data_IF_770712193902
#
_entry.id   IF_770712193902
#
_cell.length_a   1.000
_cell.length_b   1.000
_cell.length_c   1.000
_cell.angle_alpha   90.00
_cell.angle_beta   90.00
_cell.angle_gamma   90.00
#
_symmetry.space_group_name_H-M   'P 1'
#
loop_
_entity.id
_entity.type
_entity.pdbx_description
1 polymer ?
#
# COMPACT_ATOMS: atom_id res chain seq x y z
N UNK A 1 4.63 3.44 22.40
CA UNK A 1 5.05 3.96 21.31
C UNK A 1 5.79 3.46 20.24
N UNK A 2 5.52 3.90 19.15
CA UNK A 2 5.98 3.60 17.83
C UNK A 2 7.73 3.10 17.58
N UNK A 3 7.56 2.14 17.41
CA UNK A 3 9.16 1.72 16.96
C UNK A 3 9.58 1.31 15.77
N UNK A 4 10.63 1.48 15.29
CA UNK A 4 11.02 1.20 13.69
C UNK A 4 12.66 0.54 13.87
N UNK A 5 12.17 -0.71 13.36
CA UNK A 5 13.95 -0.71 12.95
C UNK A 5 14.18 -0.48 11.26
N UNK A 6 15.52 -0.11 10.80
CA UNK A 6 16.09 0.40 9.44
C UNK A 6 16.21 -1.12 9.01
N UNK A 7 15.27 -1.71 8.76
CA UNK A 7 15.06 -2.62 8.13
C UNK A 7 13.90 -3.31 7.54
N UNK A 8 13.53 -3.66 5.80
CA UNK A 8 12.58 -4.41 5.66
C UNK A 8 11.89 -5.80 6.92
N UNK A 9 10.73 -5.94 6.99
CA UNK A 9 10.50 -7.56 7.44
C UNK A 9 10.60 -8.28 6.81
N UNK A 10 10.65 -8.57 5.25
CA UNK A 10 11.35 -9.51 4.67
C UNK A 10 12.20 -8.71 3.76
N UNK A 11 13.62 -9.39 3.30
CA UNK A 11 14.60 -8.87 2.12
C UNK A 11 13.66 -8.70 0.88
N UNK A 12 14.01 -7.57 0.32
CA UNK A 12 13.35 -7.59 -1.21
C UNK A 12 14.99 -6.84 -1.88
N UNK A 13 15.54 -8.05 -3.09
CA UNK A 13 16.17 -8.50 -4.15
C UNK A 13 15.89 -8.13 -5.27
N UNK A 14 15.62 -7.52 -6.59
CA UNK A 14 15.19 -7.30 -7.95
C UNK A 14 16.41 -6.84 -8.38
N UNK A 15 16.87 -8.00 -9.72
CA UNK A 15 18.56 -7.34 -10.11
C UNK A 15 17.91 -6.86 -11.45
N UNK A 16 16.89 -7.13 -12.00
CA UNK A 16 16.66 -6.63 -13.22
C UNK A 16 15.32 -5.00 -13.26
N UNK A 17 15.42 -4.30 -13.57
CA UNK A 17 14.28 -3.55 -13.54
C UNK A 17 13.39 -3.60 -14.67
N UNK A 18 12.02 -3.44 -14.24
CA UNK A 18 10.90 -3.43 -15.40
C UNK A 18 9.60 -2.76 -14.47
N UNK A 19 9.57 -1.59 -15.38
CA UNK A 19 8.67 -0.52 -15.48
C UNK A 19 6.81 -0.93 -15.26
N UNK A 20 7.21 -1.69 -16.18
CA UNK A 20 5.78 -2.84 -16.45
C UNK A 20 5.27 -3.05 -15.10
N UNK A 21 6.14 -4.02 -14.59
CA UNK A 21 5.77 -4.83 -13.42
C UNK A 21 5.37 -3.72 -12.06
N UNK A 22 6.74 -2.36 -12.28
CA UNK A 22 6.54 -1.74 -11.28
C UNK A 22 5.36 -0.87 -11.86
N UNK A 23 4.73 -0.46 -12.35
CA UNK A 23 3.39 0.31 -12.32
C UNK A 23 2.31 -0.67 -11.53
N UNK A 24 2.45 -1.80 -12.29
CA UNK A 24 1.18 -2.85 -11.69
C UNK A 24 1.34 -2.83 -9.86
N UNK A 25 2.58 -3.03 -9.43
CA UNK A 25 2.87 -3.10 -8.56
C UNK A 25 2.41 -2.07 -7.37
N UNK A 26 2.67 -0.90 -7.70
CA UNK A 26 2.07 0.56 -7.65
C UNK A 26 1.12 0.78 -6.68
N UNK A 27 -0.07 -0.36 -7.21
CA UNK A 27 -1.08 -0.10 -6.79
C UNK A 27 -1.32 -1.10 -5.19
N UNK A 28 -0.96 -2.04 -5.08
CA UNK A 28 -0.40 -2.80 -3.81
C UNK A 28 0.13 -1.29 -2.55
N UNK A 29 0.77 -0.13 -3.40
CA UNK A 29 1.03 0.85 -2.56
C UNK A 29 -0.29 1.93 -1.86
N UNK A 30 -0.90 2.06 -2.85
CA UNK A 30 -1.52 3.58 -2.86
C UNK A 30 -3.12 3.36 -3.29
N UNK A 31 -3.39 1.84 -3.83
CA UNK A 31 -4.72 1.68 -4.45
C UNK A 31 -5.77 1.47 -3.53
N UNK A 32 -6.70 1.20 -3.43
CA UNK A 32 -7.84 1.33 -2.33
C UNK A 32 -8.13 0.20 -1.58
N UNK A 33 -7.33 -0.69 -2.12
CA UNK A 33 -7.16 -2.31 -1.21
C UNK A 33 -5.62 -2.51 -0.88
N UNK A 34 -4.80 -1.01 -1.21
CA UNK A 34 -3.25 -1.44 -0.65
C UNK A 34 -3.47 -1.31 0.43
N UNK A 35 -1.77 -1.14 0.61
CA UNK A 35 -0.94 -1.90 2.03
C UNK A 35 -1.30 0.18 2.71
N UNK A 36 -1.27 0.92 2.50
CA UNK A 36 -1.14 2.45 2.96
C UNK A 36 -2.87 2.33 3.31
N UNK A 37 -3.91 1.82 2.44
CA UNK A 37 -5.49 2.06 2.94
C UNK A 37 -5.92 0.80 3.86
N UNK A 38 -4.84 0.34 3.76
CA UNK A 38 -5.30 -1.28 4.82
C UNK A 38 -5.01 -0.97 6.15
N UNK A 39 -3.42 0.06 6.33
CA UNK A 39 -3.01 0.27 7.89
C UNK A 39 -3.76 1.34 7.87
N UNK A 40 -4.42 2.14 7.34
CA UNK A 40 -5.07 3.33 7.77
C UNK A 40 -6.86 2.78 8.20
N UNK A 41 -7.29 2.21 7.40
CA UNK A 41 -8.64 1.39 7.64
C UNK A 41 -8.31 0.42 8.85
N UNK A 42 -7.53 -0.60 8.88
CA UNK A 42 -7.46 -1.08 10.46
C UNK A 42 -7.18 -0.14 11.59
N UNK A 43 -6.59 0.72 11.41
CA UNK A 43 -5.60 1.57 12.57
C UNK A 43 -7.09 2.69 13.37
N UNK A 44 -7.94 2.78 12.04
CA UNK A 44 -9.17 3.75 12.23
C UNK A 44 -9.74 3.26 12.76
N UNK A 45 -10.72 1.71 12.16
CA UNK A 45 -11.59 0.99 12.66
C UNK A 45 -11.84 0.17 14.04
N UNK A 46 -10.31 0.06 14.88
CA UNK A 46 -9.82 -0.27 15.90
C UNK A 46 -10.68 0.68 17.01
N UNK A 47 -11.23 1.96 16.83
CA UNK A 47 -11.77 2.40 17.96
C UNK A 47 -13.03 2.54 17.71
N UNK A 48 -13.78 2.19 17.01
CA UNK A 48 -15.30 1.54 16.95
C UNK A 48 -15.27 0.11 17.27
N UNK A 49 -14.08 -0.49 17.68
CA UNK A 49 -14.58 -2.00 17.88
C UNK A 49 -14.81 -2.33 19.29
N UNK A 50 -15.74 -3.05 19.73
CA UNK A 50 -16.37 -3.10 20.96
C UNK A 50 -16.02 -4.34 22.27
N UNK A 51 -14.96 -4.92 21.17
CA UNK A 51 -14.06 -6.19 21.66
C UNK A 51 -12.68 -5.58 21.86
N UNK A 52 -11.98 -5.50 23.03
CA UNK A 52 -10.65 -4.63 23.13
C UNK A 52 -9.51 -6.03 22.35
N UNK A 53 -9.79 -7.31 22.48
CA UNK A 53 -8.86 -8.00 21.57
C UNK A 53 -9.05 -7.73 20.41
N UNK A 54 -9.96 -7.58 19.57
CA UNK A 54 -10.22 -7.45 18.50
C UNK A 54 -9.90 -5.86 17.89
N UNK A 55 -10.08 -4.93 18.81
CA UNK A 55 -9.52 -3.47 18.53
C UNK A 55 -7.54 -3.78 19.02
N UNK A 56 -7.11 -4.88 19.54
CA UNK A 56 -5.48 -4.74 20.04
C UNK A 56 -5.07 -5.77 18.39
N UNK A 57 -5.95 -6.78 18.02
CA UNK A 57 -5.74 -7.56 16.25
C UNK A 57 -5.65 -6.19 15.50
N UNK A 58 -6.66 -5.47 15.71
CA UNK A 58 -6.73 -4.51 13.91
C UNK A 58 -5.61 -3.37 14.40
N UNK A 59 -4.88 -3.12 15.61
CA UNK A 59 -3.36 -2.68 15.82
C UNK A 59 -2.72 -3.03 15.35
N UNK A 60 -2.51 -4.39 15.45
CA UNK A 60 -1.08 -4.98 15.54
C UNK A 60 -1.21 -5.53 13.71
N UNK A 61 -2.02 -5.87 13.55
CA UNK A 61 -2.14 -5.80 11.46
C UNK A 61 -2.15 -4.47 10.93
N UNK A 62 -2.45 -3.65 11.26
CA UNK A 62 -2.44 -2.15 10.86
C UNK A 62 -1.44 -1.72 11.22
N UNK A 63 -0.63 -1.67 12.14
CA UNK A 63 1.14 -1.49 12.13
C UNK A 63 1.88 -2.43 11.36
N UNK A 64 1.24 -3.50 11.20
CA UNK A 64 1.92 -4.71 10.33
C UNK A 64 1.86 -4.38 8.96
N UNK A 65 0.91 -3.54 8.29
CA UNK A 65 1.01 -3.21 6.61
C UNK A 65 1.53 -2.26 6.94
N UNK A 66 2.14 -1.31 7.42
CA UNK A 66 3.09 -0.55 7.58
C UNK A 66 4.66 -0.93 7.17
N UNK A 67 4.87 -1.82 7.23
CA UNK A 67 6.17 -2.59 7.22
C UNK A 67 5.55 -3.44 5.55
N UNK A 68 4.46 -4.25 5.08
CA UNK A 68 4.21 -4.44 3.76
C UNK A 68 4.50 -3.44 3.23
N UNK A 69 4.01 -1.72 3.47
CA UNK A 69 3.90 -0.81 2.69
C UNK A 69 5.75 -0.31 2.53
N UNK A 70 6.45 -0.67 3.37
CA UNK A 70 7.82 -0.08 2.98
C UNK A 70 8.51 -1.13 2.37
N UNK A 71 7.68 -2.69 2.04
CA UNK A 71 8.58 -3.80 1.37
C UNK A 71 8.02 -3.44 -0.31
N UNK A 72 6.59 -2.95 -0.68
CA UNK A 72 6.29 -2.76 -1.53
C UNK A 72 6.89 -1.64 -2.19
N UNK A 73 7.24 -0.33 -1.51
CA UNK A 73 8.18 1.12 -1.82
C UNK A 73 9.30 0.77 -2.60
N UNK A 74 9.99 -0.10 -1.63
CA UNK A 74 10.85 -1.21 -2.00
C UNK A 74 11.25 -1.93 -3.59
N UNK A 75 10.40 -2.95 -3.70
CA UNK A 75 10.35 -3.13 -5.23
C UNK A 75 9.58 -2.35 -6.20
N UNK A 76 9.14 -1.28 -5.90
CA UNK A 76 8.75 -0.58 -7.23
C UNK A 76 9.75 0.20 -7.39
N UNK A 77 10.74 0.99 -5.94
CA UNK A 77 12.06 1.05 -6.34
C UNK A 77 13.12 0.90 -7.29
N UNK A 78 13.05 -0.49 -6.72
CA UNK A 78 14.26 -1.59 -7.19
C UNK A 78 14.11 -1.78 -8.37
N UNK A 79 12.30 -1.93 -9.07
CA UNK A 79 12.20 -2.29 -10.44
C UNK A 79 12.29 -1.12 -11.75
N UNK A 80 12.26 -0.14 -11.20
CA UNK A 80 12.51 1.31 -11.56
C UNK A 80 13.56 2.00 -11.35
N UNK A 81 14.67 1.13 -10.76
CA UNK A 81 16.50 1.62 -10.55
C UNK A 81 17.04 1.71 -12.13
N UNK A 82 17.19 3.04 -12.59
CA UNK A 82 18.27 3.58 -13.55
C UNK A 82 17.97 3.15 -14.62
N UNK A 83 16.56 3.45 -14.55
CA UNK A 83 15.45 3.71 -15.76
C UNK A 83 14.98 5.09 -16.46
N UNK A 84 14.76 5.30 -17.56
CA UNK A 84 14.77 7.07 -17.59
C UNK A 84 13.45 7.40 -17.80
N UNK A 85 13.19 8.58 -17.03
CA UNK A 85 11.62 9.34 -17.40
C UNK A 85 10.51 8.91 -18.63
N UNK A 86 11.55 8.69 -19.46
CA UNK A 86 10.62 8.42 -20.68
C UNK A 86 10.44 7.01 -20.68
N UNK A 87 11.40 6.44 -20.15
CA UNK A 87 11.10 4.67 -20.13
C UNK A 87 9.87 4.31 -19.19
N UNK A 88 9.67 5.15 -18.04
CA UNK A 88 8.74 4.99 -17.18
C UNK A 88 7.54 5.85 -17.73
N UNK A 89 7.30 6.71 -18.37
CA UNK A 89 6.09 7.24 -19.08
C UNK A 89 5.75 5.95 -20.10
N UNK A 90 6.08 5.27 -20.34
CA UNK A 90 6.48 4.48 -21.75
C UNK A 90 5.41 3.10 -21.55
N UNK A 91 6.15 3.20 -20.31
CA UNK A 91 5.42 1.91 -19.61
C UNK A 91 3.90 1.85 -18.72
N UNK A 92 3.62 3.41 -19.27
CA UNK A 92 2.41 4.05 -18.56
C UNK A 92 2.23 4.53 -16.81
N UNK A 93 3.57 4.86 -16.57
CA UNK A 93 3.31 5.69 -15.47
C UNK A 93 2.79 7.41 -15.49
N UNK A 94 1.64 7.63 -14.73
CA UNK A 94 1.36 8.80 -15.25
C UNK A 94 2.47 10.07 -14.87
N UNK A 95 2.42 11.01 -15.62
CA UNK A 95 3.11 12.01 -15.47
C UNK A 95 3.46 13.06 -13.69
N UNK A 96 2.27 12.34 -13.10
CA UNK A 96 2.15 12.87 -11.66
C UNK A 96 3.39 12.07 -11.12
N UNK A 97 3.87 10.91 -11.07
CA UNK A 97 4.75 10.24 -11.21
C UNK A 97 6.62 10.01 -11.57
N UNK A 98 6.43 10.73 -12.33
CA UNK A 98 7.67 10.80 -13.02
C UNK A 98 8.05 12.92 -13.06
N UNK A 99 8.98 12.35 -12.78
CA UNK A 99 9.62 13.97 -13.13
C UNK A 99 11.23 14.25 -13.46
N UNK A 100 11.83 13.24 -12.44
CA UNK A 100 13.62 13.08 -12.87
C UNK A 100 13.52 11.62 -12.87
N UNK A 101 12.60 10.89 -11.81
CA UNK A 101 12.24 9.43 -11.50
C UNK A 101 11.11 8.82 -11.21
N UNK A 102 11.04 7.98 -11.06
CA UNK A 102 9.57 7.54 -10.50
C UNK A 102 9.52 8.01 -9.37
N UNK A 103 8.70 8.68 -8.77
CA UNK A 103 7.84 8.99 -7.36
C UNK A 103 7.52 7.77 -7.04
N UNK A 104 7.76 6.95 -5.60
CA UNK A 104 7.18 6.47 -4.50
C UNK A 104 5.71 7.32 -3.78
N UNK A 105 4.69 7.02 -4.71
CA UNK A 105 3.44 8.12 -3.92
C UNK A 105 2.18 7.38 -4.02
N UNK A 106 1.47 7.89 -3.42
CA UNK A 106 0.12 7.08 -2.88
C UNK A 106 -0.77 7.07 -3.96
N UNK A 107 -0.67 6.36 -4.84
CA UNK A 107 -2.05 6.48 -6.14
C UNK A 107 -1.94 4.94 -6.75
N UNK A 108 -2.97 4.33 -7.18
CA UNK A 108 -3.37 3.28 -8.04
C UNK A 108 -2.44 3.31 -9.30
N UNK A 109 -2.32 1.99 -9.48
CA UNK A 109 -1.61 1.90 -10.99
C UNK A 109 -2.38 3.23 -12.58
N UNK A 110 -3.39 3.23 -12.12
CA UNK A 110 -3.81 4.26 -13.37
C UNK A 110 -4.33 5.32 -13.07
N UNK A 111 -3.18 5.80 -12.12
CA UNK A 111 -2.55 7.34 -11.77
C UNK A 111 -3.79 7.65 -10.72
N UNK A 112 -4.93 7.49 -10.57
CA UNK A 112 -5.79 7.65 -9.38
C UNK A 112 -4.95 8.09 -7.95
N UNK A 113 -5.28 9.19 -7.59
CA UNK A 113 -4.84 9.58 -6.43
C UNK A 113 -5.61 8.68 -4.73
N UNK A 114 -4.53 8.15 -4.42
CA UNK A 114 -4.94 8.00 -3.11
C UNK A 114 -6.33 8.39 -2.38
N UNK A 115 -7.86 7.71 -2.01
CA UNK A 115 -8.49 8.36 -1.34
C UNK A 115 -9.17 7.90 -0.44
N UNK A 116 -8.94 8.88 0.88
CA UNK A 116 -9.74 7.65 2.26
C UNK A 116 -11.21 8.08 2.08
N UNK A 117 -11.90 8.62 1.17
CA UNK A 117 -13.21 7.92 1.12
C UNK A 117 -13.26 6.42 0.92
N UNK A 118 -12.14 6.16 -0.02
CA UNK A 118 -12.99 4.66 -0.71
C UNK A 118 -12.60 3.46 0.41
N UNK A 119 -12.43 3.66 2.11
CA UNK A 119 -12.26 2.88 2.63
C UNK A 119 -13.31 2.50 3.79
N UNK A 120 -13.70 1.27 3.52
CA UNK A 120 -14.88 1.29 3.84
C UNK A 120 -15.53 0.78 5.41
N UNK A 121 -15.09 1.52 6.20
CA UNK A 121 -15.44 1.75 7.38
C UNK A 121 -16.53 2.47 8.26
N UNK A 122 -17.48 1.81 8.37
CA UNK A 122 -18.88 1.76 8.56
C UNK A 122 -19.28 2.43 10.10
N UNK A 123 -18.02 2.28 10.92
CA UNK A 123 -18.40 2.13 12.64
C UNK A 123 -19.36 0.64 12.69
N UNK A 124 -19.50 0.13 12.17
CA UNK A 124 -20.35 -1.35 12.40
C UNK A 124 -19.23 -2.30 12.32
N UNK A 125 -18.61 -3.01 13.54
CA UNK A 125 -17.72 -3.65 13.50
C UNK A 125 -18.13 -4.97 13.20
N UNK A 126 -18.65 -5.74 12.79
CA UNK A 126 -19.17 -7.04 12.09
C UNK A 126 -18.82 -6.60 10.14
N UNK A 127 -19.79 -5.85 9.77
CA UNK A 127 -19.50 -5.27 8.52
C UNK A 127 -17.75 -5.06 8.30
N UNK A 128 -17.44 -3.35 8.62
CA UNK A 128 -16.04 -3.21 8.67
C UNK A 128 -14.79 -4.65 8.16
N UNK A 129 -15.12 -5.57 9.55
CA UNK A 129 -14.16 -6.73 9.35
C UNK A 129 -14.35 -7.47 8.62
N UNK A 130 -16.38 -7.83 7.69
CA UNK A 130 -16.23 -8.50 6.43
C UNK A 130 -15.66 -7.54 5.63
N UNK A 131 -15.58 -6.48 5.39
CA UNK A 131 -14.91 -6.23 4.34
C UNK A 131 -13.10 -5.40 4.15
N UNK A 132 -12.60 -5.65 5.47
CA UNK A 132 -11.34 -5.54 5.56
C UNK A 132 -10.93 -7.10 5.22
N UNK A 133 -11.58 -8.76 5.27
CA UNK A 133 -11.56 -9.35 4.87
C UNK A 133 -11.80 -9.95 3.23
N UNK A 134 -12.66 -9.31 2.89
CA UNK A 134 -12.57 -8.91 1.18
C UNK A 134 -11.99 -8.21 0.30
N UNK A 135 -10.88 -6.84 1.19
CA UNK A 135 -9.76 -6.06 0.70
C UNK A 135 -8.87 -7.18 0.93
N UNK A 136 -8.13 -7.95 1.61
CA UNK A 136 -7.45 -8.70 1.91
C UNK A 136 -7.10 -9.71 0.80
N UNK A 137 -8.33 -10.19 0.40
CA UNK A 137 -8.31 -11.59 -0.41
C UNK A 137 -8.85 -10.99 -1.78
N UNK A 138 -8.56 -9.63 -2.59
CA UNK A 138 -8.49 -9.17 -3.34
C UNK A 138 -7.07 -8.81 -3.80
N UNK A 139 -5.91 -8.94 -2.99
CA UNK A 139 -4.43 -8.86 -3.44
C UNK A 139 -4.13 -9.76 -3.74
N UNK A 140 -4.75 -11.17 -4.58
CA UNK A 140 -3.96 -12.23 -5.22
C UNK A 140 -4.34 -12.04 -6.36
#
# INVERSE_FOLDING_TARGET
MWNYERRLQYPVNITSPNAKIAQIILSQYGGPDGEAAASFRYLSQRYSMPDRKVAGLLTDIGTEELAHLEMVASIVRQLTKGLSAEELEEAGFAPYYVDHTAGIWPQAAGGIPFNACEFQSKGDAITDLFEDMAADGTIV
#
